data_IF_988840543816
#
_entry.id   IF_988840543816
#
_cell.length_a   1.000
_cell.length_b   1.000
_cell.length_c   1.000
_cell.angle_alpha   90.00
_cell.angle_beta   90.00
_cell.angle_gamma   90.00
#
_symmetry.space_group_name_H-M   'P 1'
#
loop_
_entity.id
_entity.type
_entity.pdbx_description
1 polymer ?
#
# COMPACT_ATOMS: atom_id res chain seq x y z
N UNK A 1 2.19 7.70 23.89
CA UNK A 1 2.58 6.61 22.99
C UNK A 1 1.97 6.60 21.86
N UNK A 2 3.19 6.54 21.03
CA UNK A 2 2.92 7.03 19.40
C UNK A 2 1.61 5.70 19.02
N UNK A 3 0.62 6.36 18.09
CA UNK A 3 -0.59 5.45 17.84
C UNK A 3 -0.30 4.86 16.09
N UNK A 4 -0.24 3.88 15.83
CA UNK A 4 0.02 3.49 14.82
C UNK A 4 -0.95 2.77 14.15
N UNK A 5 -1.07 2.64 13.29
CA UNK A 5 -2.08 2.43 11.92
C UNK A 5 -1.52 1.83 10.84
N UNK A 6 -2.15 0.26 11.16
CA UNK A 6 -1.78 -0.62 9.89
C UNK A 6 -2.64 -0.18 8.28
N UNK A 7 -1.90 -0.30 7.35
CA UNK A 7 -2.19 0.15 6.02
C UNK A 7 -1.95 -0.84 5.16
N UNK A 8 -3.36 -1.28 4.48
CA UNK A 8 -2.71 -2.16 2.95
C UNK A 8 -2.58 -1.53 1.92
N UNK A 9 -1.27 -1.46 1.55
CA UNK A 9 -0.80 -0.97 -0.57
C UNK A 9 -1.40 -1.75 -1.03
N UNK A 10 -1.92 -1.69 -2.03
CA UNK A 10 -2.38 -2.06 -3.29
C UNK A 10 -2.42 -1.10 -4.37
N UNK A 11 -1.29 -0.98 -4.93
CA UNK A 11 -0.41 0.19 -6.49
C UNK A 11 -1.05 -0.83 -7.78
N UNK A 12 -1.73 -1.73 -7.41
CA UNK A 12 -2.75 -2.08 -9.07
C UNK A 12 -1.68 -2.22 -10.12
N UNK A 13 -2.16 -1.73 -11.42
CA UNK A 13 -1.48 -1.23 -12.18
C UNK A 13 -1.19 -0.03 -13.36
N UNK A 14 -0.23 0.31 -14.25
CA UNK A 14 -0.61 1.72 -14.86
C UNK A 14 0.50 2.31 -14.09
N UNK A 15 0.19 3.64 -13.74
CA UNK A 15 0.79 4.57 -13.02
C UNK A 15 0.47 4.47 -11.26
N UNK A 16 -0.10 2.77 -11.01
CA UNK A 16 -0.35 2.81 -10.02
C UNK A 16 0.38 2.75 -9.08
N UNK A 17 1.63 1.68 -8.82
CA UNK A 17 2.98 2.33 -8.60
C UNK A 17 3.78 3.34 -8.15
N UNK A 18 3.43 3.83 -9.03
CA UNK A 18 5.02 5.05 -9.36
C UNK A 18 4.07 6.09 -8.31
N UNK A 19 2.83 6.49 -8.05
CA UNK A 19 1.88 7.44 -7.42
C UNK A 19 2.08 7.05 -5.99
N UNK A 20 1.95 5.13 -5.41
CA UNK A 20 1.67 5.14 -4.45
C UNK A 20 2.67 5.50 -3.81
N UNK A 21 3.86 4.91 -4.31
CA UNK A 21 5.19 5.53 -3.80
C UNK A 21 5.60 6.76 -3.27
N UNK A 22 4.85 7.70 -4.08
CA UNK A 22 5.43 9.07 -3.27
C UNK A 22 4.00 9.53 -2.56
N UNK A 23 2.84 9.08 -2.11
CA UNK A 23 1.76 9.20 -1.04
C UNK A 23 2.74 8.04 0.07
N UNK A 24 3.37 7.09 0.03
CA UNK A 24 3.81 6.74 1.43
C UNK A 24 5.16 7.53 1.90
N UNK A 25 5.54 8.21 0.67
CA UNK A 25 6.75 9.28 0.97
C UNK A 25 6.11 10.43 2.15
N UNK A 26 4.77 10.72 1.35
CA UNK A 26 4.24 11.85 2.34
C UNK A 26 3.89 11.43 3.68
N UNK A 27 3.74 10.09 3.43
CA UNK A 27 3.05 9.72 4.59
C UNK A 27 4.10 9.52 5.67
N UNK A 28 5.30 9.08 5.44
CA UNK A 28 6.51 9.26 5.93
C UNK A 28 7.29 10.29 6.72
N UNK A 29 6.84 11.65 5.79
CA UNK A 29 6.84 12.98 6.42
C UNK A 29 5.77 13.32 7.75
N UNK A 30 4.44 12.66 7.53
CA UNK A 30 3.09 12.85 8.51
C UNK A 30 3.92 12.08 9.73
N UNK A 31 4.49 10.66 9.59
CA UNK A 31 4.85 10.24 10.39
C UNK A 31 5.79 11.20 11.46
N UNK A 32 7.02 11.63 10.64
CA UNK A 32 7.64 12.57 11.31
C UNK A 32 7.45 13.49 12.06
N UNK A 33 6.37 14.26 11.86
CA UNK A 33 5.86 15.83 11.60
C UNK A 33 4.72 15.39 12.89
N UNK A 34 3.99 14.35 13.31
CA UNK A 34 2.97 14.36 13.98
C UNK A 34 3.12 13.54 15.31
N UNK A 35 4.07 12.66 15.24
CA UNK A 35 4.04 11.47 15.77
C UNK A 35 3.30 10.05 15.83
N UNK A 36 3.03 9.69 14.88
CA UNK A 36 2.53 8.60 14.03
C UNK A 36 2.72 7.76 13.54
N UNK A 37 2.52 6.84 13.70
CA UNK A 37 3.32 5.14 12.95
C UNK A 37 2.20 5.11 11.67
N UNK A 38 3.41 4.70 10.97
CA UNK A 38 2.28 4.13 9.83
C UNK A 38 3.14 2.49 9.36
N UNK A 39 2.38 1.27 9.70
CA UNK A 39 2.82 -0.14 8.73
C UNK A 39 2.51 -0.15 7.57
N UNK A 40 2.85 -0.46 7.20
CA UNK A 40 2.13 -1.14 5.12
C UNK A 40 2.62 -2.41 4.98
N UNK A 41 1.60 -2.99 4.53
CA UNK A 41 1.20 -4.24 4.34
C UNK A 41 1.18 -4.01 2.77
N UNK A 42 1.71 -5.10 1.94
CA UNK A 42 1.29 -4.76 -0.24
C UNK A 42 0.74 -5.69 -0.25
N UNK A 43 -0.19 -5.97 -1.53
CA UNK A 43 -0.76 -6.78 -2.23
C UNK A 43 -1.23 -6.41 -3.62
N UNK A 44 -1.73 -7.92 -3.83
CA UNK A 44 -2.13 -7.89 -5.27
C UNK A 44 -3.21 -7.47 -5.28
N UNK A 45 -3.69 -6.58 -6.32
CA UNK A 45 -4.52 -6.17 -7.16
C UNK A 45 -4.82 -5.65 -8.34
N UNK A 46 -6.01 -6.26 -9.17
CA UNK A 46 -6.48 -6.03 -10.89
C UNK A 46 -5.58 -6.62 -11.59
N UNK A 47 -4.90 -5.83 -12.84
CA UNK A 47 -4.50 -6.43 -13.70
C UNK A 47 -2.84 -7.21 -13.82
N UNK A 48 -2.66 -6.94 -12.30
CA UNK A 48 -0.92 -7.46 -12.17
C UNK A 48 -1.16 -8.55 -10.88
N UNK A 49 -2.71 -8.57 -10.52
CA UNK A 49 -3.01 -10.04 -9.42
C UNK A 49 -3.40 -10.87 -10.62
N UNK A 50 -4.08 -10.87 -11.82
CA UNK A 50 -4.58 -11.40 -12.42
C UNK A 50 -3.19 -12.31 -13.32
N UNK A 51 -1.91 -11.28 -13.98
CA UNK A 51 -1.12 -12.17 -14.04
C UNK A 51 -0.22 -12.52 -12.99
N UNK A 52 -0.43 -12.30 -12.27
CA UNK A 52 0.83 -13.20 -10.73
C UNK A 52 -0.17 -14.61 -10.62
N UNK A 53 -1.04 -14.23 -10.98
CA UNK A 53 -2.28 -15.62 -9.67
C UNK A 53 -3.69 -15.88 -10.56
N UNK A 54 -3.78 -15.29 -11.38
CA UNK A 54 -5.07 -15.65 -12.75
C UNK A 54 -6.22 -15.09 -11.91
N UNK A 55 -5.80 -14.15 -10.81
CA UNK A 55 -7.39 -13.91 -10.44
C UNK A 55 -7.03 -11.88 -10.23
N UNK A 56 -8.25 -11.67 -10.01
CA UNK A 56 -7.84 -9.86 -9.45
C UNK A 56 -7.68 -9.47 -8.28
N UNK A 57 -7.96 -10.64 -7.51
CA UNK A 57 -8.00 -10.07 -6.42
C UNK A 57 -7.59 -11.70 -5.55
N UNK A 58 -6.62 -11.96 -5.02
CA UNK A 58 -6.36 -12.80 -4.65
C UNK A 58 -6.64 -13.09 -3.04
N UNK A 59 -7.15 -14.79 -2.38
CA UNK A 59 -7.22 -14.60 -1.12
C UNK A 59 -5.97 -13.87 -0.21
N UNK A 60 -4.86 -14.07 -0.86
CA UNK A 60 -3.32 -13.27 0.40
C UNK A 60 -3.70 -11.87 0.56
N UNK A 61 -4.78 -11.29 -0.48
CA UNK A 61 -4.94 -9.67 -0.16
C UNK A 61 -5.86 -9.64 0.76
N UNK A 62 -6.95 -10.21 0.44
CA UNK A 62 -8.17 -10.26 1.66
C UNK A 62 -8.22 -10.53 3.19
#
# INVERSE_FOLDING_TARGET
>A
MTKTYKIAVLPGDGIGPEVIEQGIKVLKAVSAKYGVNFEFEYGLIGGVAIDAEGVPLPDSTL
#
